data_IF_894430032574
#
_entry.id   IF_894430032574
#
_cell.length_a   1.000
_cell.length_b   1.000
_cell.length_c   1.000
_cell.angle_alpha   90.00
_cell.angle_beta   90.00
_cell.angle_gamma   90.00
#
_symmetry.space_group_name_H-M   'P 1'
#
loop_
_entity.id
_entity.type
_entity.pdbx_description
1 polymer ?
#
# COMPACT_ATOMS: atom_id res chain seq x y z
N UNK A 1 -71.60 12.17 39.68
CA UNK A 1 -70.34 12.75 39.90
C UNK A 1 -69.39 11.30 40.54
N UNK A 2 -68.03 10.64 39.91
CA UNK A 2 -67.20 11.79 39.48
C UNK A 2 -66.75 10.64 38.52
N UNK A 3 -66.80 10.10 37.26
CA UNK A 3 -66.61 9.58 36.11
C UNK A 3 -65.03 9.89 35.62
N UNK A 4 -64.48 11.35 36.16
CA UNK A 4 -63.39 11.81 35.72
C UNK A 4 -62.48 11.78 36.81
N UNK A 5 -62.46 10.23 37.71
CA UNK A 5 -61.36 10.56 38.43
C UNK A 5 -60.57 9.40 38.55
N UNK A 6 -60.91 8.29 37.91
CA UNK A 6 -60.10 7.00 37.40
C UNK A 6 -59.12 6.54 36.43
N UNK A 7 -59.64 7.99 35.92
CA UNK A 7 -58.54 8.37 34.32
C UNK A 7 -57.64 9.09 34.38
N UNK A 8 -57.44 9.32 35.83
CA UNK A 8 -55.84 10.24 36.16
C UNK A 8 -54.45 9.39 36.60
N UNK A 9 -55.14 8.16 36.47
CA UNK A 9 -53.92 6.85 36.77
C UNK A 9 -53.39 6.19 36.23
N UNK A 10 -53.52 5.81 35.23
CA UNK A 10 -53.13 5.52 33.73
C UNK A 10 -52.45 6.25 33.12
N UNK A 11 -52.36 7.56 33.46
CA UNK A 11 -51.58 8.10 32.54
C UNK A 11 -50.23 7.94 33.36
N UNK A 12 -49.83 6.97 34.32
CA UNK A 12 -48.20 6.73 34.49
C UNK A 12 -47.56 5.66 33.81
N UNK A 13 -48.05 4.54 33.13
CA UNK A 13 -47.31 3.62 31.88
C UNK A 13 -47.86 4.11 30.93
N UNK A 14 -46.99 4.25 29.63
CA UNK A 14 -47.10 4.64 28.34
C UNK A 14 -45.78 5.27 27.92
N UNK A 15 -45.07 5.51 28.18
CA UNK A 15 -43.87 6.21 27.41
C UNK A 15 -42.78 5.42 26.80
N UNK A 16 -43.64 4.34 25.43
CA UNK A 16 -42.69 3.21 24.84
C UNK A 16 -43.45 3.73 23.67
N UNK A 17 -43.34 4.54 22.86
CA UNK A 17 -43.54 3.95 21.55
C UNK A 17 -41.88 4.54 20.91
N UNK A 18 -41.53 3.57 19.92
CA UNK A 18 -40.07 3.57 19.54
C UNK A 18 -40.26 4.59 18.24
N UNK A 19 -38.94 4.96 17.91
CA UNK A 19 -38.71 5.73 16.65
C UNK A 19 -39.28 6.38 15.75
N UNK A 20 -38.27 7.49 15.52
CA UNK A 20 -38.31 8.29 14.32
C UNK A 20 -37.63 9.72 14.29
N UNK A 21 -36.69 9.50 14.28
CA UNK A 21 -35.90 10.94 13.92
C UNK A 21 -36.21 10.75 12.29
N UNK A 22 -36.90 11.92 11.84
CA UNK A 22 -37.08 12.19 10.80
C UNK A 22 -36.10 12.90 9.87
N UNK A 23 -35.23 12.61 9.45
CA UNK A 23 -33.98 12.97 8.67
C UNK A 23 -34.25 13.73 7.44
N UNK A 24 -34.37 15.21 7.85
CA UNK A 24 -34.54 15.73 6.26
C UNK A 24 -33.58 15.34 5.31
N UNK A 25 -34.87 15.66 4.00
CA UNK A 25 -33.81 15.35 2.85
C UNK A 25 -32.70 16.08 2.13
N UNK A 26 -32.15 15.95 3.01
CA UNK A 26 -30.34 16.87 2.08
C UNK A 26 -30.55 16.45 0.94
N UNK A 27 -30.48 16.65 -0.28
CA UNK A 27 -30.44 16.75 -1.52
C UNK A 27 -28.70 16.91 -1.52
N UNK A 28 -28.05 15.54 -1.41
CA UNK A 28 -26.35 15.49 -1.83
C UNK A 28 -26.58 15.55 -3.25
N UNK A 29 -26.36 16.43 -3.78
CA UNK A 29 -25.74 16.82 -5.51
C UNK A 29 -24.10 15.59 -4.94
N UNK A 30 -24.34 14.62 -5.41
CA UNK A 30 -23.04 13.45 -5.87
C UNK A 30 -22.93 14.08 -7.36
N UNK A 31 -22.12 15.35 -7.79
CA UNK A 31 -21.62 15.54 -8.80
C UNK A 31 -20.60 15.90 -7.98
N UNK A 32 -19.54 14.53 -7.69
CA UNK A 32 -18.15 14.64 -7.60
C UNK A 32 -17.12 14.37 -9.36
N UNK A 33 -17.44 15.21 -9.95
CA UNK A 33 -15.74 15.00 -10.77
C UNK A 33 -14.48 15.14 -9.98
N UNK A 34 -15.04 13.82 -8.90
CA UNK A 34 -13.40 13.79 -8.20
C UNK A 34 -12.41 13.04 -9.02
N UNK A 35 -11.66 14.07 -9.32
CA UNK A 35 -10.72 13.63 -10.25
C UNK A 35 -9.60 12.49 -9.86
N UNK A 36 -10.35 11.30 -10.29
CA UNK A 36 -9.78 10.06 -10.04
C UNK A 36 -8.15 9.93 -9.62
N UNK A 37 -7.95 10.27 -8.68
CA UNK A 37 -6.22 10.27 -8.79
C UNK A 37 -5.53 8.92 -9.10
N UNK A 38 -5.29 8.56 -10.53
CA UNK A 38 -4.44 7.65 -11.33
C UNK A 38 -3.22 6.89 -9.86
N UNK A 39 -3.62 6.32 -9.35
CA UNK A 39 -2.40 5.47 -8.52
C UNK A 39 -1.75 4.49 -9.35
N UNK A 40 -0.82 4.60 -9.77
CA UNK A 40 0.12 3.91 -10.91
C UNK A 40 1.39 3.00 -9.59
N UNK A 41 1.11 1.39 -9.95
CA UNK A 41 1.96 0.85 -9.33
C UNK A 41 2.26 0.04 -10.63
N UNK A 42 3.71 -0.84 -10.11
CA UNK A 42 4.25 -1.23 -10.80
C UNK A 42 4.96 -2.54 -10.11
N UNK A 43 4.80 -3.87 -10.85
CA UNK A 43 4.83 -5.30 -10.48
C UNK A 43 6.01 -5.64 -11.06
N UNK A 44 7.38 -5.98 -10.38
CA UNK A 44 8.18 -6.55 -11.29
C UNK A 44 7.88 -7.51 -11.29
N UNK A 45 8.47 -8.59 -12.61
CA UNK A 45 7.72 -9.52 -13.10
C UNK A 45 8.70 -10.72 -13.14
N UNK A 46 9.98 -10.41 -11.98
CA UNK A 46 10.53 -11.48 -11.13
C UNK A 46 10.29 -11.71 -9.88
N UNK A 47 10.40 -11.00 -9.17
CA UNK A 47 10.67 -10.45 -7.53
C UNK A 47 8.96 -10.61 -7.11
N UNK A 48 8.45 -10.71 -7.78
CA UNK A 48 6.55 -10.22 -7.73
C UNK A 48 6.69 -8.98 -6.61
N UNK A 49 7.29 -8.19 -6.24
CA UNK A 49 7.83 -6.72 -5.30
C UNK A 49 6.42 -5.82 -6.50
N UNK A 50 5.88 -4.88 -5.78
CA UNK A 50 4.89 -3.84 -6.16
C UNK A 50 5.70 -2.26 -5.53
N UNK A 51 6.08 -1.46 -6.53
CA UNK A 51 6.80 -0.69 -6.73
C UNK A 51 6.05 0.27 -6.50
N UNK A 52 5.78 1.77 -5.71
CA UNK A 52 5.41 3.05 -6.27
C UNK A 52 5.76 3.89 -7.61
N UNK A 53 4.72 4.91 -7.98
CA UNK A 53 5.43 5.55 -8.88
C UNK A 53 6.77 6.34 -8.37
N UNK A 54 7.67 6.11 -9.24
CA UNK A 54 8.95 7.32 -8.76
C UNK A 54 10.21 6.24 -8.46
N UNK A 55 9.41 4.93 -7.98
CA UNK A 55 10.07 4.21 -7.22
C UNK A 55 11.50 3.17 -8.04
N UNK A 56 12.34 3.36 -7.49
CA UNK A 56 13.15 2.61 -8.31
C UNK A 56 14.08 1.03 -7.77
N UNK A 57 14.46 0.61 -8.07
CA UNK A 57 15.12 -1.06 -7.76
C UNK A 57 16.22 -1.15 -8.93
N UNK A 58 17.30 -2.24 -8.10
CA UNK A 58 18.10 -3.02 -9.02
C UNK A 58 17.00 -4.71 -9.14
N UNK A 59 17.58 -5.16 -10.07
CA UNK A 59 17.16 -6.23 -10.46
C UNK A 59 17.98 -7.12 -11.38
N UNK A 60 17.91 -8.30 -11.45
CA UNK A 60 18.64 -9.47 -12.09
C UNK A 60 18.28 -9.81 -13.51
N UNK A 61 18.82 -9.29 -14.39
CA UNK A 61 18.11 -9.97 -15.94
C UNK A 61 19.43 -10.24 -16.59
N UNK A 62 19.22 -11.94 -16.42
CA UNK A 62 20.05 -12.68 -17.07
C UNK A 62 21.34 -12.58 -16.49
N UNK A 63 22.74 -12.42 -17.35
CA UNK A 63 23.79 -12.10 -16.77
C UNK A 63 24.14 -10.41 -16.52
N UNK A 64 23.22 -9.54 -16.42
CA UNK A 64 23.43 -7.99 -16.13
C UNK A 64 22.64 -7.73 -15.32
N UNK A 65 22.34 -6.45 -14.65
CA UNK A 65 21.67 -5.43 -13.38
C UNK A 65 21.51 -4.70 -14.11
N UNK A 66 20.09 -4.50 -13.89
CA UNK A 66 19.73 -3.15 -14.47
C UNK A 66 18.76 -2.44 -13.50
N UNK A 67 18.76 -1.33 -13.73
CA UNK A 67 18.24 -0.06 -12.57
C UNK A 67 16.45 0.07 -13.23
N UNK A 68 16.11 -0.09 -12.76
CA UNK A 68 14.47 0.03 -13.35
C UNK A 68 13.76 0.94 -12.24
N UNK A 69 13.16 1.40 -12.73
CA UNK A 69 12.22 3.01 -12.16
C UNK A 69 10.37 2.52 -12.76
N UNK A 70 9.97 2.87 -11.52
CA UNK A 70 8.50 2.72 -11.89
C UNK A 70 7.75 4.04 -13.02
N UNK A 71 7.36 4.17 -13.83
CA UNK A 71 6.97 5.27 -14.51
C UNK A 71 4.93 5.12 -15.25
N UNK A 72 4.77 6.17 -15.19
CA UNK A 72 3.18 6.23 -15.94
C UNK A 72 2.76 5.35 -16.98
N UNK A 73 4.13 4.74 -17.42
CA UNK A 73 3.70 4.09 -18.83
C UNK A 73 4.23 2.32 -18.48
N UNK A 74 4.44 2.33 -16.99
CA UNK A 74 4.79 1.11 -16.53
C UNK A 74 6.53 0.89 -16.08
N UNK A 75 7.37 -0.15 -16.40
CA UNK A 75 8.69 -0.37 -16.22
C UNK A 75 9.43 0.03 -17.18
N UNK A 76 10.17 1.10 -16.14
CA UNK A 76 11.09 1.66 -17.21
C UNK A 76 12.78 1.01 -16.64
N UNK A 77 13.26 0.19 -17.43
CA UNK A 77 14.73 -0.13 -16.92
C UNK A 77 15.87 -0.24 -17.99
N UNK A 78 17.53 0.05 -17.51
CA UNK A 78 18.46 -0.08 -18.49
C UNK A 78 19.70 -1.12 -17.95
N UNK A 79 20.59 -1.21 -18.39
CA UNK A 79 21.72 -2.16 -18.07
C UNK A 79 22.57 -0.78 -17.38
N UNK A 80 22.94 -1.04 -15.99
CA UNK A 80 24.11 -0.56 -15.17
C UNK A 80 25.04 -1.33 -14.98
N UNK A 81 26.51 -0.52 -14.55
CA UNK A 81 27.87 -0.55 -14.58
C UNK A 81 27.34 -1.07 -13.00
N UNK A 82 28.21 -2.08 -12.41
CA UNK A 82 28.00 -2.93 -11.16
C UNK A 82 29.10 -3.12 -10.66
N UNK A 83 29.75 -2.52 -9.17
CA UNK A 83 30.65 -2.79 -8.29
C UNK A 83 30.76 -3.69 -7.17
N UNK A 84 31.36 -4.09 -6.33
CA UNK A 84 31.06 -4.73 -4.96
C UNK A 84 30.77 -3.50 -4.42
N UNK A 85 29.94 -4.17 -3.09
CA UNK A 85 29.47 -3.21 -1.83
C UNK A 85 30.67 -2.62 -1.41
N UNK A 86 30.59 -1.12 -1.04
CA UNK A 86 31.54 -0.76 -0.02
C UNK A 86 31.76 -0.79 0.97
N UNK A 87 30.12 -1.22 1.98
CA UNK A 87 29.98 -2.09 3.30
C UNK A 87 29.21 -3.54 2.91
N UNK A 88 29.82 -4.01 4.45
CA UNK A 88 29.03 -5.55 3.83
C UNK A 88 27.56 -5.25 4.64
N UNK A 89 26.53 -5.46 3.10
CA UNK A 89 25.00 -5.44 3.54
C UNK A 89 24.21 -6.56 3.82
N UNK A 90 24.88 -8.16 3.32
CA UNK A 90 24.14 -9.14 2.88
C UNK A 90 24.64 -9.75 3.91
N UNK A 91 23.95 -10.52 5.09
CA UNK A 91 24.02 -11.45 6.16
C UNK A 91 24.54 -13.08 5.38
N UNK A 92 24.92 -14.23 5.97
CA UNK A 92 24.85 -15.38 5.68
C UNK A 92 25.85 -15.23 4.78
N UNK A 93 26.51 -14.71 4.50
CA UNK A 93 27.93 -15.38 3.27
C UNK A 93 27.01 -14.91 2.24
N UNK A 94 26.30 -13.68 1.83
CA UNK A 94 25.61 -13.23 0.27
C UNK A 94 26.53 -12.00 -0.43
N UNK A 95 26.36 -12.39 -1.29
CA UNK A 95 27.55 -11.48 -2.28
C UNK A 95 26.49 -10.01 -2.39
N UNK A 96 27.38 -9.55 -1.89
CA UNK A 96 26.62 -7.89 -2.20
C UNK A 96 27.54 -7.13 -3.66
N UNK A 97 26.19 -6.41 -4.40
CA UNK A 97 26.83 -5.54 -5.90
C UNK A 97 26.04 -4.37 -6.20
N UNK A 98 26.49 -3.53 -6.01
CA UNK A 98 25.37 -2.02 -6.06
C UNK A 98 25.72 -1.10 -7.01
N UNK A 99 25.34 -0.51 -7.56
CA UNK A 99 25.11 0.36 -9.12
C UNK A 99 26.42 1.33 -8.92
N UNK A 100 27.06 1.62 -9.69
CA UNK A 100 28.32 2.60 -9.61
C UNK A 100 27.71 3.57 -9.43
N UNK A 101 26.80 4.59 -10.42
CA UNK A 101 26.47 5.57 -10.48
C UNK A 101 25.40 5.98 -9.45
N UNK A 102 24.99 4.68 -8.62
CA UNK A 102 23.77 4.79 -7.70
C UNK A 102 24.08 4.14 -6.52
N UNK A 103 24.66 4.40 -5.36
CA UNK A 103 25.27 3.52 -5.08
C UNK A 103 24.43 2.93 -3.51
N UNK A 104 23.44 3.77 -3.14
CA UNK A 104 22.25 3.70 -1.96
C UNK A 104 21.13 2.39 -2.67
N UNK A 105 21.63 1.98 -3.97
CA UNK A 105 20.93 0.49 -4.09
C UNK A 105 21.79 -0.51 -4.37
N UNK A 106 21.43 -1.76 -4.17
CA UNK A 106 22.11 -2.97 -3.88
C UNK A 106 21.26 -3.91 -4.38
N UNK A 107 21.91 -5.30 -4.30
CA UNK A 107 21.43 -6.12 -4.64
C UNK A 107 21.62 -7.58 -4.29
N UNK A 108 21.64 -8.28 -2.72
CA UNK A 108 22.33 -9.57 -2.48
C UNK A 108 21.75 -10.82 -3.10
N UNK A 109 22.98 -11.57 -3.10
CA UNK A 109 23.15 -12.38 -3.99
C UNK A 109 22.84 -13.67 -2.67
N UNK A 110 21.81 -14.29 -2.13
CA UNK A 110 22.18 -15.02 -1.00
C UNK A 110 22.43 -16.54 -1.91
N UNK A 111 23.10 -17.66 -0.72
CA UNK A 111 23.29 -19.04 -0.95
C UNK A 111 22.41 -19.74 -0.84
N UNK A 112 22.32 -20.61 -0.89
CA UNK A 112 21.16 -22.06 -1.06
C UNK A 112 20.56 -22.31 0.62
N UNK A 113 19.19 -22.07 0.40
CA UNK A 113 18.40 -22.01 2.00
C UNK A 113 18.85 -20.72 2.59
N UNK A 114 19.05 -19.49 2.26
CA UNK A 114 18.61 -18.30 2.34
C UNK A 114 18.12 -17.32 1.58
N UNK A 115 17.26 -16.64 1.81
CA UNK A 115 16.27 -15.36 1.16
C UNK A 115 16.14 -14.05 1.97
N UNK A 116 15.64 -13.13 1.36
CA UNK A 116 15.32 -11.69 2.10
C UNK A 116 15.94 -11.10 1.45
N UNK A 117 15.99 -9.51 1.68
CA UNK A 117 16.49 -8.40 0.72
C UNK A 117 18.03 -8.33 1.09
N UNK A 118 18.66 -8.54 2.29
CA UNK A 118 19.84 -8.87 3.46
C UNK A 118 20.36 -10.41 3.20
N UNK A 119 19.59 -11.35 2.59
CA UNK A 119 19.75 -12.55 3.12
C UNK A 119 19.59 -13.24 4.46
N UNK A 120 18.54 -12.43 5.06
CA UNK A 120 18.05 -12.41 6.41
C UNK A 120 17.27 -13.67 6.98
N UNK A 121 16.85 -13.85 6.10
CA UNK A 121 15.79 -15.13 6.38
C UNK A 121 16.58 -16.62 6.09
#
# INVERSE_FOLDING_TARGET
MSLRRTFLFLSLVGAIATLQCTELPVRVKRSGREGQLRIVKCRDPFTKQIYNQRESWLRRAKERIEYCRCEDNGISCHAVPIRGCIKPLCFNGGRCQQALYSPNFFICFCPPGFTGKYCEI
#
